data_IF_083507138815
#
_entry.id   IF_083507138815
#
_cell.length_a   1.000
_cell.length_b   1.000
_cell.length_c   1.000
_cell.angle_alpha   90.00
_cell.angle_beta   90.00
_cell.angle_gamma   90.00
#
_symmetry.space_group_name_H-M   'P 1'
#
loop_
_entity.id
_entity.type
_entity.pdbx_description
1 polymer ?
#
# COMPACT_ATOMS: atom_id res chain seq x y z
N UNK A 1 18.57 -25.42 -10.88
CA UNK A 1 17.01 -25.48 -10.01
C UNK A 1 17.73 -24.70 -9.17
N UNK A 2 17.06 -23.28 -8.92
CA UNK A 2 17.21 -22.26 -7.99
C UNK A 2 16.42 -22.15 -7.23
N UNK A 3 16.70 -22.67 -5.99
CA UNK A 3 15.54 -22.81 -4.42
C UNK A 3 15.71 -20.78 -4.15
N UNK A 4 14.77 -20.60 -5.03
CA UNK A 4 14.53 -19.07 -4.04
C UNK A 4 13.38 -19.24 -2.72
N UNK A 5 14.52 -19.46 -1.42
CA UNK A 5 13.91 -19.32 -0.08
C UNK A 5 13.52 -17.69 0.03
N UNK A 6 11.96 -17.59 0.34
CA UNK A 6 11.40 -16.51 0.29
C UNK A 6 12.11 -16.34 2.25
N UNK A 7 12.72 -14.74 2.83
CA UNK A 7 13.69 -14.70 3.58
C UNK A 7 12.05 -13.64 4.12
N UNK A 8 11.30 -14.28 5.12
CA UNK A 8 10.81 -13.19 6.10
C UNK A 8 11.78 -12.38 6.84
N UNK A 9 11.74 -10.92 6.54
CA UNK A 9 12.45 -10.44 7.48
C UNK A 9 11.65 -9.91 8.75
N UNK A 10 12.64 -10.82 9.87
CA UNK A 10 12.32 -10.66 11.11
C UNK A 10 11.63 -9.26 11.15
N UNK A 11 10.28 -9.42 12.65
CA UNK A 11 9.69 -8.29 12.88
C UNK A 11 10.56 -7.17 13.75
N UNK A 12 11.93 -7.97 14.09
CA UNK A 12 12.84 -7.24 14.90
C UNK A 12 13.62 -6.50 14.23
N UNK A 13 13.83 -6.73 12.57
CA UNK A 13 14.84 -5.82 11.78
C UNK A 13 13.86 -4.87 11.55
N UNK A 14 13.21 -4.91 11.12
CA UNK A 14 11.77 -3.67 10.76
C UNK A 14 11.86 -2.46 12.47
N UNK A 15 11.38 -3.23 13.89
CA UNK A 15 11.80 -2.84 14.65
C UNK A 15 13.15 -2.03 14.86
N UNK A 16 14.22 -2.46 14.59
CA UNK A 16 15.64 -1.65 14.94
C UNK A 16 16.07 -0.27 13.79
N UNK A 17 15.58 -0.74 12.00
CA UNK A 17 15.10 0.42 11.62
C UNK A 17 14.31 1.65 12.23
N UNK A 18 13.44 1.55 12.57
CA UNK A 18 12.29 2.70 13.15
C UNK A 18 12.69 3.27 14.85
N UNK A 19 13.29 2.17 15.20
CA UNK A 19 14.28 3.01 16.47
C UNK A 19 15.71 3.66 15.51
N UNK A 20 16.34 3.44 14.73
CA UNK A 20 17.32 3.75 14.78
C UNK A 20 17.01 5.35 14.06
N UNK A 21 15.83 5.35 13.24
CA UNK A 21 15.91 6.98 12.38
C UNK A 21 14.72 7.69 13.60
N UNK A 22 14.83 6.90 14.86
CA UNK A 22 13.75 7.27 15.76
C UNK A 22 12.31 8.10 15.34
N UNK A 23 11.54 7.00 14.81
CA UNK A 23 10.00 6.74 13.90
C UNK A 23 9.21 6.77 14.91
N UNK A 24 9.34 6.58 16.28
CA UNK A 24 8.65 6.12 17.68
C UNK A 24 8.90 7.60 18.13
N UNK A 25 7.89 8.04 17.94
CA UNK A 25 6.64 9.08 18.62
C UNK A 25 7.65 9.88 19.47
N UNK A 26 8.18 11.01 19.27
CA UNK A 26 8.02 11.91 20.27
C UNK A 26 6.86 13.10 19.37
N UNK A 27 5.73 13.10 20.12
CA UNK A 27 4.68 13.77 19.92
C UNK A 27 4.26 13.90 18.88
N UNK A 28 3.11 13.13 18.12
CA UNK A 28 1.97 13.46 17.25
C UNK A 28 1.33 11.99 17.07
N UNK A 29 0.00 11.76 17.56
CA UNK A 29 -0.75 10.69 17.20
C UNK A 29 -0.92 10.92 16.05
N UNK A 30 -0.69 11.51 15.00
CA UNK A 30 -1.40 11.50 13.30
C UNK A 30 -0.27 11.33 12.66
N UNK A 31 0.58 10.58 12.56
CA UNK A 31 1.52 10.36 11.55
C UNK A 31 1.00 9.47 10.54
N UNK A 32 0.47 9.42 9.39
CA UNK A 32 0.25 8.00 8.42
C UNK A 32 1.31 7.56 7.96
N UNK A 33 1.21 6.15 8.72
CA UNK A 33 2.90 5.36 8.67
C UNK A 33 2.89 4.95 7.38
N UNK A 34 2.75 5.60 6.23
CA UNK A 34 3.58 4.79 4.85
C UNK A 34 4.99 4.63 4.63
N UNK A 35 5.10 3.30 5.04
CA UNK A 35 6.33 3.06 4.52
C UNK A 35 6.81 2.98 3.28
N UNK A 36 7.35 4.20 2.73
CA UNK A 36 8.17 4.47 1.65
C UNK A 36 9.05 3.65 1.40
N UNK A 37 8.78 2.31 1.28
CA UNK A 37 10.15 1.79 0.79
C UNK A 37 11.01 2.17 -0.41
N UNK A 38 12.03 2.89 0.11
CA UNK A 38 13.24 3.99 -0.78
C UNK A 38 13.28 2.40 -1.76
N UNK A 39 13.25 2.17 -2.90
CA UNK A 39 14.00 1.77 -3.73
C UNK A 39 13.02 0.75 -4.64
N UNK A 40 12.26 0.20 -4.27
CA UNK A 40 11.67 -0.83 -5.43
C UNK A 40 10.03 0.16 -5.71
N UNK A 41 9.40 -0.86 -6.91
CA UNK A 41 8.20 -0.35 -7.22
C UNK A 41 7.39 -1.11 -6.68
N UNK A 42 6.30 -0.25 -5.75
CA UNK A 42 5.75 -0.43 -4.51
C UNK A 42 4.49 -1.30 -4.71
N UNK A 43 4.92 -2.56 -4.88
CA UNK A 43 3.99 -3.67 -4.84
C UNK A 43 2.47 -3.40 -4.40
N UNK A 44 1.78 -2.97 -3.51
CA UNK A 44 0.82 -2.21 -2.84
C UNK A 44 0.18 -1.21 -3.49
N UNK A 45 1.00 -0.26 -4.29
CA UNK A 45 -0.29 0.45 -5.03
C UNK A 45 -0.70 -0.07 -6.63
N UNK A 46 0.63 -0.68 -6.96
CA UNK A 46 0.43 -1.45 -7.94
C UNK A 46 -1.09 -2.36 -7.94
N UNK A 47 -0.87 -3.40 -6.94
CA UNK A 47 -2.14 -4.14 -7.10
C UNK A 47 -3.22 -3.11 -6.41
N UNK A 48 -3.53 -2.10 -6.46
CA UNK A 48 -4.62 -1.45 -5.77
C UNK A 48 -4.88 -0.81 -7.45
N UNK A 49 -4.27 -0.46 -8.03
CA UNK A 49 -4.20 0.11 -9.59
C UNK A 49 -4.96 -1.14 -10.52
N UNK A 50 -4.12 -2.40 -10.34
CA UNK A 50 -4.69 -3.65 -10.97
C UNK A 50 -5.72 -4.03 -11.04
N UNK A 51 -6.43 -3.88 -9.68
CA UNK A 51 -7.47 -4.64 -9.26
C UNK A 51 -8.74 -3.59 -8.99
N UNK A 52 -8.42 -2.57 -8.28
CA UNK A 52 -9.55 -1.54 -7.71
C UNK A 52 -10.71 -1.32 -8.08
N UNK A 53 -10.55 -0.53 -9.76
CA UNK A 53 -11.50 -0.46 -10.49
C UNK A 53 -12.94 -1.30 -11.44
N UNK A 54 -12.00 -2.33 -10.90
CA UNK A 54 -12.93 -3.27 -11.35
C UNK A 54 -13.35 -4.32 -10.27
N UNK A 55 -12.69 -4.22 -9.34
CA UNK A 55 -13.47 -5.04 -8.04
C UNK A 55 -13.28 -5.06 -6.88
N UNK A 56 -13.53 -3.22 -6.56
CA UNK A 56 -13.63 -1.90 -5.86
C UNK A 56 -12.36 -2.28 -4.55
N UNK A 57 -12.49 -1.53 -3.72
CA UNK A 57 -11.93 -1.55 -2.38
C UNK A 57 -12.60 -1.62 -1.40
N UNK A 58 -12.35 -1.96 -0.33
CA UNK A 58 -12.90 -2.39 1.16
C UNK A 58 -11.64 -1.75 2.14
N UNK A 59 -12.46 -1.66 3.38
CA UNK A 59 -12.01 -1.53 4.46
C UNK A 59 -11.64 -2.48 5.43
N UNK A 60 -10.92 -3.21 5.67
CA UNK A 60 -10.51 -4.57 6.96
C UNK A 60 -9.96 -3.62 8.59
N UNK A 61 -10.62 -3.33 9.66
CA UNK A 61 -9.88 -2.40 10.43
C UNK A 61 -10.21 -3.83 11.81
N UNK A 62 -9.24 -4.03 12.41
CA UNK A 62 -9.54 -4.69 13.40
C UNK A 62 -8.20 -4.39 14.89
N UNK A 63 -8.79 -4.55 15.57
CA UNK A 63 -8.06 -4.24 16.96
C UNK A 63 -6.85 -5.70 17.26
N UNK A 64 -5.99 -5.88 16.83
CA UNK A 64 -5.30 -6.92 16.77
C UNK A 64 -3.98 -6.06 17.70
N UNK A 65 -3.47 -6.71 18.77
CA UNK A 65 -2.90 -6.97 19.78
C UNK A 65 -1.08 -6.71 19.27
N UNK A 66 -1.52 -6.03 17.81
CA UNK A 66 -0.16 -6.04 17.09
C UNK A 66 0.66 -5.02 16.88
N UNK A 67 0.16 -4.12 17.35
CA UNK A 67 0.88 -2.51 17.82
C UNK A 67 0.71 -1.97 19.09
N UNK A 68 1.96 -1.78 19.50
CA UNK A 68 2.54 -1.29 21.03
C UNK A 68 1.37 -0.43 21.75
N UNK A 69 0.83 0.47 20.98
CA UNK A 69 -0.24 1.38 21.56
C UNK A 69 -1.34 0.57 21.45
N UNK A 70 -1.89 -0.49 21.07
CA UNK A 70 -3.37 -1.76 21.41
C UNK A 70 -4.31 -0.45 20.08
N UNK A 71 -3.65 0.28 19.06
CA UNK A 71 -4.69 0.82 18.03
C UNK A 71 -5.55 0.14 16.90
N UNK A 72 -6.02 0.31 16.53
CA UNK A 72 -6.76 -0.16 15.48
C UNK A 72 -6.03 -0.35 14.09
N UNK A 73 -5.83 -0.86 13.56
CA UNK A 73 -4.91 -1.68 11.89
C UNK A 73 -5.45 -1.75 11.52
N UNK A 74 -5.87 -0.37 10.44
CA UNK A 74 -7.12 -0.43 9.41
C UNK A 74 -6.28 -1.01 8.28
N UNK A 75 -6.85 -2.10 7.04
CA UNK A 75 -5.95 -1.81 5.78
C UNK A 75 -7.05 -1.19 4.57
N UNK A 76 -6.53 -0.75 3.85
CA UNK A 76 -7.61 -1.17 2.46
C UNK A 76 -6.80 -1.90 1.67
N UNK A 77 -7.98 -2.54 1.35
CA UNK A 77 -8.17 -3.93 0.59
C UNK A 77 -8.34 -3.62 -0.54
N UNK A 78 -8.50 -4.68 -1.36
CA UNK A 78 -8.98 -5.19 -2.87
C UNK A 78 -9.35 -6.58 -2.80
N UNK A 79 -9.58 -7.08 -4.25
CA UNK A 79 -9.68 -8.52 -4.54
C UNK A 79 -9.29 -8.63 -5.40
N UNK A 80 -8.04 -9.81 -5.62
CA UNK A 80 -7.70 -10.48 -7.22
C UNK A 80 -8.65 -10.76 -7.74
N UNK A 81 -8.10 -11.32 -8.77
CA UNK A 81 -8.55 -12.19 -10.06
C UNK A 81 -8.85 -13.65 -9.67
N UNK A 82 -8.02 -14.30 -8.54
CA UNK A 82 -8.50 -15.37 -7.92
C UNK A 82 -10.09 -14.96 -6.85
N UNK A 83 -10.55 -13.99 -6.44
CA UNK A 83 -11.59 -13.79 -5.79
C UNK A 83 -10.86 -13.83 -4.54
N UNK A 84 -9.90 -13.55 -4.06
CA UNK A 84 -8.91 -13.76 -2.84
C UNK A 84 -8.47 -11.85 -2.56
N UNK A 85 -8.79 -11.43 -1.02
CA UNK A 85 -8.66 -10.41 -0.48
C UNK A 85 -7.06 -9.85 -0.95
N UNK A 86 -6.69 -8.98 -1.17
CA UNK A 86 -5.34 -8.70 -1.25
C UNK A 86 -5.02 -7.18 -0.49
N UNK A 87 -4.48 -7.38 0.76
CA UNK A 87 -4.05 -6.07 1.71
C UNK A 87 -3.40 -5.16 0.97
N UNK A 88 -3.59 -3.74 0.94
CA UNK A 88 -3.22 -2.67 0.35
C UNK A 88 -2.29 -2.04 1.67
N UNK A 89 -2.26 -0.22 1.08
CA UNK A 89 -1.56 0.50 2.23
C UNK A 89 -2.65 0.16 3.88
N UNK A 90 -1.81 0.43 4.78
CA UNK A 90 -2.28 0.36 6.19
C UNK A 90 -2.23 1.64 6.82
N UNK A 91 -3.49 1.45 7.82
CA UNK A 91 -3.44 2.91 8.58
C UNK A 91 -3.65 2.16 10.11
N UNK A 92 -2.74 2.66 10.78
CA UNK A 92 -2.45 2.82 12.29
C UNK A 92 -2.51 3.77 13.07
N UNK A 93 -4.27 4.01 13.72
CA UNK A 93 -3.85 5.44 14.94
C UNK A 93 -5.16 4.78 16.22
N UNK A 94 -4.84 5.10 17.18
CA UNK A 94 -5.66 5.46 18.43
C UNK A 94 -6.84 6.04 18.38
N UNK A 95 -6.70 7.05 17.07
CA UNK A 95 -7.96 7.90 16.83
C UNK A 95 -8.15 7.91 15.93
N UNK A 96 -8.66 6.50 15.33
CA UNK A 96 -9.80 7.01 13.96
C UNK A 96 -11.21 7.42 13.65
N UNK A 97 -11.13 8.20 13.27
CA UNK A 97 -12.55 9.44 13.05
C UNK A 97 -12.36 9.14 11.12
N UNK A 98 -13.75 9.67 10.68
CA UNK A 98 -13.96 10.08 9.57
C UNK A 98 -12.87 11.32 8.71
N UNK A 99 -12.35 12.13 9.65
CA UNK A 99 -11.56 13.22 9.29
C UNK A 99 -9.47 11.72 9.07
N UNK A 100 -9.17 11.46 10.32
CA UNK A 100 -8.03 10.54 9.68
C UNK A 100 -8.25 9.54 9.03
N UNK A 101 -9.14 8.59 8.71
CA UNK A 101 -9.36 8.35 7.78
C UNK A 101 -9.69 8.77 5.93
N UNK A 102 -10.57 9.68 5.94
CA UNK A 102 -10.37 11.02 4.73
C UNK A 102 -9.04 11.68 4.24
N UNK A 103 -8.25 11.50 5.77
CA UNK A 103 -6.87 11.87 5.27
C UNK A 103 -6.26 10.84 4.49
N UNK A 104 -6.31 9.66 5.69
CA UNK A 104 -5.30 8.83 4.71
C UNK A 104 -5.95 7.83 3.42
N UNK A 105 -7.07 8.10 3.03
CA UNK A 105 -7.66 7.98 1.79
C UNK A 105 -7.06 8.71 0.21
N UNK A 106 -6.67 10.06 1.00
CA UNK A 106 -6.32 11.23 -0.12
C UNK A 106 -4.65 11.15 -0.29
N UNK A 107 -3.94 10.42 0.94
CA UNK A 107 -2.95 10.34 0.49
C UNK A 107 -2.42 9.12 -0.46
N UNK A 108 -3.30 7.91 0.34
CA UNK A 108 -3.58 6.93 -0.64
C UNK A 108 -3.79 6.90 -2.22
N UNK A 109 -4.31 7.85 -2.57
CA UNK A 109 -5.05 8.43 -3.89
C UNK A 109 -3.96 9.26 -4.62
N UNK A 110 -3.23 9.84 -3.65
CA UNK A 110 -1.97 10.78 -4.50
C UNK A 110 -0.64 9.76 -5.13
N UNK A 111 -0.79 8.55 -3.74
CA UNK A 111 0.37 7.55 -3.90
C UNK A 111 0.10 6.62 -5.25
N UNK A 112 -1.08 6.59 -5.25
CA UNK A 112 -1.41 5.87 -6.08
C UNK A 112 -1.13 6.45 -7.66
N UNK A 113 -1.66 7.23 -7.80
CA UNK A 113 -2.05 8.22 -9.31
C UNK A 113 -0.64 8.86 -9.31
N UNK A 114 0.85 9.03 -8.88
CA UNK A 114 1.99 8.97 -8.39
C UNK A 114 2.44 7.27 -9.11
N UNK A 115 2.21 6.48 -8.90
CA UNK A 115 2.57 4.89 -9.79
C UNK A 115 2.07 4.86 -11.03
N UNK A 116 0.98 5.27 -11.05
CA UNK A 116 0.19 5.28 -12.47
C UNK A 116 1.13 6.12 -13.50
N UNK A 117 1.28 7.24 -13.18
CA UNK A 117 2.41 7.80 -13.93
C UNK A 117 3.98 7.47 -13.92
N UNK A 118 4.37 6.88 -12.85
CA UNK A 118 5.64 6.25 -13.44
C UNK A 118 5.70 5.12 -14.30
N UNK A 119 4.67 4.14 -13.99
CA UNK A 119 4.54 3.15 -15.03
C UNK A 119 3.68 3.40 -15.66
N UNK A 120 3.49 4.45 -16.46
CA UNK A 120 3.14 5.21 -17.86
C UNK A 120 4.68 5.39 -18.49
N UNK A 121 5.35 6.17 -17.69
CA UNK A 121 6.94 7.09 -18.14
C UNK A 121 7.60 5.43 -18.39
N UNK A 122 7.43 4.73 -17.02
CA UNK A 122 8.58 3.71 -17.28
C UNK A 122 8.07 2.17 -16.84
N UNK A 123 7.50 1.71 -17.94
CA UNK A 123 6.64 0.10 -17.49
C UNK A 123 7.36 -0.98 -17.23
N UNK A 124 9.10 -0.61 -17.28
CA UNK A 124 9.64 -1.64 -16.32
C UNK A 124 9.68 -1.44 -15.26
N UNK A 125 9.35 -0.82 -13.95
CA UNK A 125 8.82 -0.23 -13.43
C UNK A 125 7.85 -1.54 -12.86
N UNK A 126 7.47 -2.17 -13.60
CA UNK A 126 6.17 -3.11 -12.57
C UNK A 126 6.79 -4.39 -11.75
N UNK A 127 6.41 -4.64 -10.88
CA UNK A 127 6.56 -5.03 -9.61
C UNK A 127 6.92 -6.64 -10.01
N UNK A 128 8.02 -7.26 -9.97
CA UNK A 128 8.27 -8.80 -10.61
C UNK A 128 6.96 -9.83 -10.30
N UNK A 129 6.11 -9.18 -9.05
CA UNK A 129 5.51 -10.19 -8.57
C UNK A 129 4.18 -10.67 -9.46
N UNK A 130 4.04 -9.06 -10.39
CA UNK A 130 2.68 -8.87 -10.92
C UNK A 130 3.27 -8.46 -12.46
N UNK A 131 4.43 -9.23 -12.89
CA UNK A 131 5.35 -9.40 -14.25
C UNK A 131 3.94 -10.05 -15.39
N UNK A 132 3.13 -11.08 -14.71
CA UNK A 132 2.20 -11.97 -15.61
C UNK A 132 0.81 -10.47 -15.92
N UNK A 133 0.88 -9.44 -15.16
CA UNK A 133 -0.15 -8.57 -15.53
C UNK A 133 0.36 -7.01 -16.37
N UNK A 134 1.60 -7.01 -16.19
CA UNK A 134 2.55 -5.69 -16.94
C UNK A 134 1.63 -4.82 -17.83
N UNK A 135 1.36 -5.80 -18.55
CA UNK A 135 0.45 -5.15 -19.60
C UNK A 135 -1.05 -4.58 -19.33
N UNK A 136 -1.88 -4.93 -18.51
CA UNK A 136 -3.38 -4.67 -17.94
C UNK A 136 -2.97 -3.83 -16.93
N UNK A 137 -1.65 -3.66 -15.67
CA UNK A 137 -1.21 -2.94 -15.19
C UNK A 137 -1.28 -1.65 -15.77
N UNK A 138 -0.25 -1.68 -16.81
CA UNK A 138 -0.02 -0.41 -17.60
C UNK A 138 -1.00 0.38 -18.24
N UNK A 139 -2.25 -0.55 -18.46
CA UNK A 139 -3.35 -0.23 -19.07
C UNK A 139 -4.50 0.49 -18.37
N UNK A 140 -4.52 0.14 -16.87
CA UNK A 140 -4.89 0.86 -15.31
C UNK A 140 -4.39 1.96 -15.38
N UNK A 141 -3.17 1.91 -15.55
CA UNK A 141 -1.97 3.19 -15.12
C UNK A 141 -2.72 4.26 -16.41
N UNK A 142 -2.37 3.97 -17.69
CA UNK A 142 -3.07 4.58 -18.49
C UNK A 142 -4.38 5.62 -18.19
N UNK A 143 -5.49 4.53 -17.97
CA UNK A 143 -6.60 5.12 -17.55
C UNK A 143 -6.78 6.32 -16.47
N UNK A 144 -6.06 5.37 -15.66
CA UNK A 144 -5.66 6.68 -13.97
C UNK A 144 -5.49 8.20 -14.67
N UNK A 145 -3.99 8.00 -15.28
CA UNK A 145 -3.64 8.87 -16.07
C UNK A 145 -4.18 10.07 -17.03
N UNK A 146 -4.96 9.52 -17.95
CA UNK A 146 -6.31 10.08 -18.62
C UNK A 146 -7.39 10.69 -18.21
N UNK A 147 -7.86 9.87 -16.86
CA UNK A 147 -8.96 10.95 -16.19
C UNK A 147 -8.54 11.68 -15.20
N UNK A 148 -7.50 11.74 -14.76
CA UNK A 148 -6.78 12.70 -13.79
C UNK A 148 -7.36 12.16 -12.66
N UNK A 149 -7.82 11.14 -12.05
CA UNK A 149 -8.05 10.97 -11.08
C UNK A 149 -8.07 9.40 -10.73
N UNK A 150 -7.69 9.04 -9.81
CA UNK A 150 -8.20 7.62 -8.90
C UNK A 150 -9.35 7.69 -7.95
N UNK A 151 -10.04 6.86 -7.99
CA UNK A 151 -11.00 6.66 -6.79
C UNK A 151 -10.67 5.41 -6.09
N UNK A 152 -10.86 5.69 -4.83
CA UNK A 152 -10.63 5.02 -3.87
C UNK A 152 -11.88 4.88 -3.11
#
# INVERSE_FOLDING_TARGET
MNNTKYRYIDALLAIKFLKKYRIFARNNADRIFSYKYQEQPNLVFQVLLLNSRERGIGFDSSYRNKNENRAPVTFITTVDHNRRMVPGPVFISGDVTAATLTHFLRDVKDLVEEMAEVLVEYPTQVDPALEAYAEKLVEEAWIVVEAEEWKP
#
